data_IF_108405393906
#
_entry.id   IF_108405393906
#
_cell.length_a   1.000
_cell.length_b   1.000
_cell.length_c   1.000
_cell.angle_alpha   90.00
_cell.angle_beta   90.00
_cell.angle_gamma   90.00
#
_symmetry.space_group_name_H-M   'P 1'
#
loop_
_entity.id
_entity.type
_entity.pdbx_description
1 polymer ?
#
# COMPACT_ATOMS: atom_id res chain seq x y z
N UNK A 1 5.17 1.11 -4.11
CA UNK A 1 5.07 2.13 -2.66
C UNK A 1 4.64 0.71 -1.76
N UNK A 2 4.89 0.82 -0.92
CA UNK A 2 4.22 -0.14 0.23
C UNK A 2 3.48 1.27 1.04
N UNK A 3 2.34 0.83 1.08
CA UNK A 3 1.25 1.70 1.60
C UNK A 3 0.30 1.32 1.98
N UNK A 4 -0.80 1.37 3.20
CA UNK A 4 -2.42 1.49 3.90
C UNK A 4 -3.80 2.02 2.45
N UNK A 5 -4.05 1.36 2.05
CA UNK A 5 -5.30 2.17 1.25
C UNK A 5 -5.45 3.22 1.11
N UNK A 6 -5.99 3.41 2.97
CA UNK A 6 -5.94 4.97 3.06
C UNK A 6 -5.18 5.91 2.61
N UNK A 7 -4.08 5.27 2.37
CA UNK A 7 -3.15 6.57 1.90
C UNK A 7 -3.28 6.40 0.44
N UNK A 8 -3.23 5.55 -0.34
CA UNK A 8 -2.87 5.06 -1.35
C UNK A 8 -4.05 5.59 -2.07
N UNK A 9 -5.55 6.28 -1.72
CA UNK A 9 -6.27 6.43 -2.52
C UNK A 9 -6.03 8.08 -2.73
N UNK A 10 -5.27 8.74 -2.04
CA UNK A 10 -4.93 10.10 -2.50
C UNK A 10 -3.58 10.45 -2.80
N UNK A 11 -3.25 9.66 -3.56
CA UNK A 11 -1.72 9.18 -4.18
C UNK A 11 -2.26 9.24 -5.80
N UNK A 12 -1.76 9.76 -6.80
CA UNK A 12 -2.52 9.66 -8.48
C UNK A 12 -1.04 8.44 -9.17
N UNK A 13 -2.40 7.54 -9.54
CA UNK A 13 -1.47 6.23 -10.22
C UNK A 13 -1.45 6.83 -11.85
N UNK A 14 0.16 6.37 -11.85
CA UNK A 14 0.75 6.86 -13.12
C UNK A 14 -0.17 5.77 -14.38
N UNK A 15 -0.44 4.60 -14.00
CA UNK A 15 -0.85 3.76 -14.73
C UNK A 15 -2.18 3.54 -15.03
N UNK A 16 -3.54 4.67 -14.00
CA UNK A 16 -4.49 5.01 -14.23
C UNK A 16 -4.86 6.76 -15.12
N UNK A 17 -4.34 6.20 -16.39
CA UNK A 17 -4.78 7.92 -17.22
C UNK A 17 -5.73 7.91 -17.52
N UNK A 18 -6.71 9.30 -17.79
CA UNK A 18 -7.73 9.39 -18.43
C UNK A 18 -7.38 9.31 -19.87
N UNK A 19 -7.99 9.66 -20.79
CA UNK A 19 -7.43 9.89 -22.31
C UNK A 19 -7.16 11.22 -22.90
N UNK A 20 -7.39 11.88 -21.74
CA UNK A 20 -6.84 13.21 -21.55
C UNK A 20 -5.62 13.28 -21.03
N UNK A 21 -4.60 12.34 -20.40
CA UNK A 21 -3.21 11.94 -20.24
C UNK A 21 -3.14 12.58 -18.95
N UNK A 22 -4.55 12.89 -18.25
CA UNK A 22 -4.39 13.40 -16.45
C UNK A 22 -4.21 11.93 -15.61
N UNK A 23 -3.62 11.99 -14.87
CA UNK A 23 -3.52 11.06 -14.19
C UNK A 23 -4.64 11.13 -13.07
N UNK A 24 -5.31 9.70 -12.69
CA UNK A 24 -5.97 9.34 -11.61
C UNK A 24 -5.97 8.90 -10.11
N UNK A 25 -6.32 9.43 -9.22
CA UNK A 25 -5.70 8.90 -7.78
C UNK A 25 -6.00 7.56 -8.05
N UNK A 26 -5.25 6.62 -7.34
CA UNK A 26 -5.18 4.91 -6.49
C UNK A 26 -6.74 4.86 -6.43
N UNK A 27 -7.31 3.41 -7.12
CA UNK A 27 -8.46 3.11 -6.74
C UNK A 27 -8.82 2.06 -5.77
N UNK A 28 -7.20 1.86 -4.68
CA UNK A 28 -7.02 0.72 -3.78
C UNK A 28 -7.53 -0.32 -4.19
N UNK A 29 -8.39 -1.29 -3.37
CA UNK A 29 -8.87 -2.33 -3.68
C UNK A 29 -9.86 -2.44 -4.72
N UNK A 30 -10.31 -1.61 -5.14
CA UNK A 30 -10.76 -1.49 -6.30
C UNK A 30 -10.40 -1.09 -7.71
N UNK A 31 -8.90 -1.36 -7.75
CA UNK A 31 -7.83 -1.76 -8.74
C UNK A 31 -7.73 -3.77 -9.58
N UNK A 32 -8.01 -3.40 -10.32
CA UNK A 32 -7.16 -4.93 -9.97
C UNK A 32 -6.14 -4.91 -9.66
N UNK A 33 -5.35 -4.26 -10.25
CA UNK A 33 -3.59 -4.40 -9.68
C UNK A 33 -3.26 -4.13 -8.13
N UNK A 34 -4.19 -4.33 -7.41
CA UNK A 34 -3.75 -3.46 -5.97
C UNK A 34 -3.91 -4.79 -5.65
N UNK A 35 -2.52 -5.20 -4.31
CA UNK A 35 -2.07 -6.19 -3.75
C UNK A 35 -2.32 -5.90 -2.41
N UNK A 36 -2.53 -6.45 -1.64
CA UNK A 36 -2.22 -6.43 -0.27
C UNK A 36 -0.34 -7.37 0.12
N UNK A 37 0.06 -6.98 0.98
CA UNK A 37 1.13 -6.97 1.55
C UNK A 37 1.25 -8.04 1.98
N UNK A 38 -0.01 -8.39 2.61
CA UNK A 38 -0.24 -10.02 3.33
C UNK A 38 -1.36 -10.80 2.90
N UNK A 39 -1.27 -11.65 2.28
CA UNK A 39 -2.41 -12.17 2.14
C UNK A 39 -3.91 -12.37 2.49
N UNK A 40 -3.29 -12.60 4.03
CA UNK A 40 -4.92 -12.87 5.05
C UNK A 40 -5.21 -11.84 5.24
N UNK A 41 -4.77 -10.55 4.78
CA UNK A 41 -5.24 -9.14 5.16
C UNK A 41 -6.23 -8.02 3.78
N UNK A 42 -7.25 -7.69 4.16
CA UNK A 42 -8.57 -7.31 2.83
C UNK A 42 -8.92 -5.64 3.74
N UNK A 43 -8.10 -5.34 5.12
CA UNK A 43 -8.66 -3.63 5.25
C UNK A 43 -8.34 -3.02 4.90
N UNK A 44 -8.99 -1.58 4.54
CA UNK A 44 -8.39 -0.58 4.10
C UNK A 44 -6.79 0.20 4.78
N UNK A 45 -7.18 -0.17 6.06
CA UNK A 45 -5.62 -0.08 6.93
C UNK A 45 -4.81 -0.87 6.51
N UNK A 46 -4.90 -1.72 6.01
CA UNK A 46 -3.82 -2.74 5.79
C UNK A 46 -2.84 -2.55 4.72
N UNK A 47 -1.47 -2.47 4.81
CA UNK A 47 -0.15 -2.06 3.92
C UNK A 47 -0.70 -2.95 2.22
N UNK A 48 -0.37 -2.17 1.58
CA UNK A 48 -0.71 -2.61 0.16
C UNK A 48 0.32 -2.09 -1.43
N UNK A 49 0.31 -2.47 -1.95
CA UNK A 49 1.23 -2.59 -3.24
C UNK A 49 0.64 -2.26 -4.75
N UNK A 50 0.66 -1.72 -5.31
CA UNK A 50 0.36 -1.82 -6.74
C UNK A 50 1.15 -3.15 -7.44
N UNK A 51 0.46 -3.80 -8.03
CA UNK A 51 0.81 -5.39 -8.94
C UNK A 51 2.13 -5.23 -9.91
N UNK A 52 1.95 -4.25 -10.49
CA UNK A 52 2.46 -3.39 -11.56
C UNK A 52 3.61 -2.93 -11.08
N UNK A 53 4.60 -2.38 -10.03
CA UNK A 53 5.38 -2.23 -9.31
C UNK A 53 5.61 -3.43 -8.62
N UNK A 54 4.96 -4.52 -8.53
CA UNK A 54 5.04 -5.93 -7.40
C UNK A 54 6.07 -6.52 -7.26
N UNK A 55 7.50 -7.01 -8.45
CA UNK A 55 8.61 -7.33 -8.16
C UNK A 55 9.96 -6.75 -7.75
N UNK A 56 9.82 -5.16 -7.84
CA UNK A 56 10.75 -4.13 -7.52
C UNK A 56 10.63 -3.93 -5.86
N UNK A 57 9.09 -3.89 -5.46
CA UNK A 57 8.70 -3.35 -4.20
C UNK A 57 8.74 -4.51 -3.32
N UNK A 58 8.12 -5.98 -3.53
CA UNK A 58 8.30 -7.65 -3.15
C UNK A 58 9.92 -7.68 -2.34
N UNK A 59 10.87 -7.32 -4.00
CA UNK A 59 12.59 -7.21 -3.89
C UNK A 59 12.78 -5.95 -2.57
N UNK A 60 12.30 -4.80 -2.88
CA UNK A 60 12.75 -3.82 -1.74
C UNK A 60 12.35 -4.01 -0.14
N UNK A 61 10.83 -4.55 -0.40
CA UNK A 61 10.64 -5.30 1.40
C UNK A 61 11.49 -6.20 1.56
N UNK A 62 11.76 -7.50 1.17
CA UNK A 62 12.79 -8.62 1.47
C UNK A 62 14.12 -7.86 1.51
N UNK A 63 14.44 -7.08 1.09
CA UNK A 63 15.73 -5.79 1.13
C UNK A 63 15.97 -5.07 2.66
N UNK A 64 14.63 -4.81 3.10
CA UNK A 64 14.31 -3.43 3.83
C UNK A 64 14.23 -4.67 5.26
N UNK A 65 14.60 -5.83 5.25
CA UNK A 65 14.99 -6.16 6.82
C UNK A 65 15.23 -5.54 8.27
N UNK A 66 14.65 -4.53 7.95
CA UNK A 66 15.51 -3.40 8.75
C UNK A 66 14.92 -2.08 9.19
N UNK A 67 14.21 -1.74 10.46
CA UNK A 67 13.61 -0.03 10.87
C UNK A 67 12.88 -0.04 9.51
N UNK A 68 11.29 -0.13 9.48
CA UNK A 68 10.29 1.00 10.10
C UNK A 68 8.97 -0.02 10.05
N UNK A 69 8.68 -0.60 10.97
CA UNK A 69 7.50 -1.20 11.25
C UNK A 69 6.73 0.34 12.24
N UNK A 70 5.73 0.99 11.95
CA UNK A 70 4.92 1.67 12.68
C UNK A 70 4.52 0.92 14.10
N UNK A 71 5.24 1.30 15.01
CA UNK A 71 5.22 1.00 16.14
C UNK A 71 3.56 0.76 17.13
N UNK A 72 2.87 -0.73 16.71
CA UNK A 72 1.61 -0.41 17.34
C UNK A 72 2.33 -0.08 19.09
N UNK A 73 1.20 1.19 19.11
CA UNK A 73 0.92 1.56 20.42
C UNK A 73 0.17 0.38 21.09
N UNK A 74 0.88 -0.68 21.61
CA UNK A 74 0.14 -1.45 22.76
C UNK A 74 0.62 -1.31 23.99
N UNK A 75 0.84 -0.18 24.83
CA UNK A 75 0.70 -0.61 26.20
C UNK A 75 0.90 0.83 26.96
N UNK A 76 -0.01 0.83 28.31
CA UNK A 76 -0.54 1.79 29.27
C UNK A 76 -1.69 1.81 29.61
N UNK A 77 -2.65 1.67 30.75
CA UNK A 77 -1.98 1.81 32.28
C UNK A 77 -2.62 0.77 33.22
N UNK A 78 -2.09 0.46 34.26
CA UNK A 78 -2.45 -0.56 35.30
C UNK A 78 -2.38 0.51 36.58
N UNK A 79 -3.50 0.67 36.88
CA UNK A 79 -3.42 1.40 38.39
C UNK A 79 -5.11 0.79 38.68
#
# INVERSE_FOLDING_TARGET
MLLPESDAKFKYCPLLKTRDDKMKFCLGSMCMLWRHAEADKTGSDDLGFCGAAGPVVMLAALSAGDETAPKPSLFGEDD
#
